data_IF_877370161948
#
_entry.id   IF_877370161948
#
_cell.length_a   1.000
_cell.length_b   1.000
_cell.length_c   1.000
_cell.angle_alpha   90.00
_cell.angle_beta   90.00
_cell.angle_gamma   90.00
#
_symmetry.space_group_name_H-M   'P 1'
#
loop_
_entity.id
_entity.type
_entity.pdbx_description
1 polymer ?
#
# COMPACT_ATOMS: atom_id res chain seq x y z
N UNK A 1 -19.49 22.42 12.87
CA UNK A 1 -19.16 21.15 13.72
C UNK A 1 -18.56 19.88 12.64
N UNK A 2 -17.37 19.86 13.26
CA UNK A 2 -16.50 18.82 12.52
C UNK A 2 -16.98 17.52 12.28
N UNK A 3 -16.61 17.36 10.88
CA UNK A 3 -17.48 15.67 9.95
C UNK A 3 -16.22 14.87 10.52
N UNK A 4 -17.53 14.01 11.73
CA UNK A 4 -16.20 12.67 12.06
C UNK A 4 -17.65 11.78 12.36
N UNK A 5 -16.58 10.54 11.55
CA UNK A 5 -17.13 9.59 11.68
C UNK A 5 -16.51 8.72 13.45
N UNK A 6 -18.43 8.05 14.22
CA UNK A 6 -17.69 7.52 15.48
C UNK A 6 -18.38 6.20 15.38
N UNK A 7 -18.52 5.24 14.05
CA UNK A 7 -18.84 4.31 13.54
C UNK A 7 -18.75 3.49 12.82
N UNK A 8 -18.55 2.20 12.32
CA UNK A 8 -18.13 1.74 10.84
C UNK A 8 -19.71 2.46 9.85
N UNK A 9 -20.60 2.23 10.64
CA UNK A 9 -21.54 2.41 9.73
C UNK A 9 -21.80 3.66 8.90
N UNK A 10 -21.25 4.58 10.11
CA UNK A 10 -21.58 6.03 9.52
C UNK A 10 -20.22 6.72 8.58
N UNK A 11 -18.96 5.88 8.55
CA UNK A 11 -17.83 6.06 7.30
C UNK A 11 -18.60 5.16 5.93
N UNK A 12 -19.02 3.60 6.23
CA UNK A 12 -19.51 3.33 5.25
C UNK A 12 -20.50 4.29 4.34
N UNK A 13 -21.86 5.15 5.19
CA UNK A 13 -22.66 5.62 4.31
C UNK A 13 -22.11 6.86 3.74
N UNK A 14 -20.92 7.44 4.27
CA UNK A 14 -20.14 8.40 3.84
C UNK A 14 -19.05 8.34 2.40
N UNK A 15 -18.70 7.41 2.40
CA UNK A 15 -18.68 6.40 1.37
C UNK A 15 -19.27 6.35 0.50
N UNK A 16 -20.62 6.06 0.80
CA UNK A 16 -21.61 5.84 -0.22
C UNK A 16 -22.19 6.83 -1.22
N UNK A 17 -22.23 8.07 -0.11
CA UNK A 17 -22.44 9.52 -1.05
C UNK A 17 -21.50 10.03 -1.63
N UNK A 18 -19.92 9.73 -1.25
CA UNK A 18 -19.19 10.25 -2.43
C UNK A 18 -18.83 9.32 -3.45
N UNK A 19 -19.27 7.75 -3.92
CA UNK A 19 -19.47 7.04 -4.59
C UNK A 19 -20.62 7.64 -5.54
N UNK A 20 -21.62 7.99 -4.88
CA UNK A 20 -23.37 8.44 -5.87
C UNK A 20 -22.88 9.61 -6.63
N UNK A 21 -22.06 10.87 -5.44
CA UNK A 21 -21.53 11.94 -6.27
C UNK A 21 -20.67 11.62 -7.25
N UNK A 22 -19.71 10.77 -7.35
CA UNK A 22 -18.48 10.68 -7.86
C UNK A 22 -18.83 11.03 -9.77
N UNK A 23 -20.05 10.35 -10.23
CA UNK A 23 -20.53 10.05 -11.36
C UNK A 23 -19.56 9.39 -12.53
N UNK A 24 -18.40 8.37 -11.81
CA UNK A 24 -17.61 7.50 -12.24
C UNK A 24 -17.69 6.61 -13.45
N UNK A 25 -17.27 6.89 -14.75
CA UNK A 25 -17.49 5.39 -15.42
C UNK A 25 -15.76 5.38 -16.07
N UNK A 26 -15.73 4.08 -16.39
CA UNK A 26 -14.50 3.56 -16.75
C UNK A 26 -15.05 2.75 -17.99
N UNK A 27 -14.40 2.72 -19.45
CA UNK A 27 -14.24 1.63 -20.29
C UNK A 27 -12.63 1.44 -20.72
N UNK A 28 -12.40 0.07 -21.18
CA UNK A 28 -11.63 -0.29 -22.15
C UNK A 28 -11.76 0.27 -23.43
N UNK A 29 -10.52 0.74 -23.75
CA UNK A 29 -10.65 1.49 -25.20
C UNK A 29 -9.02 1.04 -26.21
N UNK A 30 -8.93 0.67 -27.16
CA UNK A 30 -8.15 0.24 -28.17
C UNK A 30 -6.82 1.12 -27.97
N UNK A 31 -5.42 0.47 -27.75
CA UNK A 31 -4.20 1.14 -28.17
C UNK A 31 -4.29 2.15 -29.03
N UNK A 32 -4.88 2.17 -30.29
CA UNK A 32 -5.14 2.99 -31.05
C UNK A 32 -5.88 4.36 -31.01
N UNK A 33 -6.20 4.41 -29.96
CA UNK A 33 -7.52 5.35 -29.69
C UNK A 33 -6.75 6.01 -28.45
N UNK A 34 -5.61 5.92 -27.79
CA UNK A 34 -5.09 6.14 -26.73
C UNK A 34 -4.45 7.54 -27.38
N UNK A 35 -4.56 8.87 -27.04
CA UNK A 35 -3.98 10.15 -27.17
C UNK A 35 -2.49 10.64 -26.99
N UNK A 36 -2.37 10.31 -25.48
CA UNK A 36 -1.33 10.99 -24.74
C UNK A 36 -0.39 9.85 -24.05
N UNK A 37 -0.60 8.44 -24.53
CA UNK A 37 0.00 7.37 -24.37
C UNK A 37 0.94 6.49 -25.10
N UNK A 38 2.25 6.76 -25.20
CA UNK A 38 3.29 6.07 -26.58
C UNK A 38 3.93 4.92 -25.86
N UNK A 39 4.15 4.08 -27.41
CA UNK A 39 5.59 3.58 -26.68
C UNK A 39 6.41 3.99 -27.48
N UNK A 40 7.68 4.64 -27.28
CA UNK A 40 8.98 5.17 -27.46
C UNK A 40 10.05 4.48 -27.12
N UNK A 41 11.27 4.15 -27.87
CA UNK A 41 12.39 3.40 -27.20
C UNK A 41 12.36 1.88 -26.68
N UNK A 42 10.93 1.12 -27.10
CA UNK A 42 10.36 0.45 -26.35
C UNK A 42 9.84 0.33 -24.66
N UNK A 43 10.16 1.91 -24.68
CA UNK A 43 9.08 2.27 -22.98
C UNK A 43 7.48 2.81 -23.28
N UNK A 44 6.73 2.26 -22.42
CA UNK A 44 5.13 2.63 -22.52
C UNK A 44 5.35 3.86 -21.63
N UNK A 45 4.92 5.13 -22.24
CA UNK A 45 5.22 6.29 -21.68
C UNK A 45 3.87 7.44 -21.38
N UNK A 46 3.60 7.97 -20.78
CA UNK A 46 2.93 9.75 -21.10
C UNK A 46 4.12 9.93 -21.71
N UNK A 47 3.01 11.05 -22.83
CA UNK A 47 3.72 12.09 -23.96
C UNK A 47 5.10 13.59 -22.98
N UNK A 48 3.94 13.51 -21.85
CA UNK A 48 4.78 14.19 -20.84
C UNK A 48 6.21 14.03 -20.21
N UNK A 49 6.13 12.49 -20.21
CA UNK A 49 7.44 12.19 -19.45
C UNK A 49 6.74 12.22 -17.82
N UNK A 50 5.79 12.67 -17.09
CA UNK A 50 5.44 13.24 -16.02
C UNK A 50 5.05 12.27 -14.98
N UNK A 51 4.43 11.10 -15.70
CA UNK A 51 3.85 9.89 -15.34
C UNK A 51 4.74 8.74 -14.70
N UNK A 52 3.83 7.65 -14.88
CA UNK A 52 4.99 6.12 -14.70
C UNK A 52 5.37 5.94 -16.09
N UNK A 53 5.96 4.71 -16.16
CA UNK A 53 6.47 3.93 -17.58
C UNK A 53 6.12 2.77 -17.05
N UNK A 54 6.14 2.04 -18.20
CA UNK A 54 6.34 0.74 -17.98
C UNK A 54 7.20 0.29 -19.31
N UNK A 55 8.23 -0.52 -18.65
CA UNK A 55 9.54 -1.10 -19.38
C UNK A 55 9.53 -2.64 -19.06
N UNK A 56 9.93 -3.23 -19.71
CA UNK A 56 10.74 -4.98 -19.33
C UNK A 56 11.80 -4.41 -18.11
N UNK A 57 12.07 -5.52 -17.28
CA UNK A 57 12.62 -5.42 -16.25
C UNK A 57 13.70 -7.21 -16.34
N UNK A 58 15.08 -7.67 -16.71
CA UNK A 58 15.36 -8.40 -16.65
C UNK A 58 16.96 -8.66 -16.06
N UNK A 59 16.20 -9.70 -15.20
CA UNK A 59 17.79 -10.54 -14.34
C UNK A 59 18.41 -11.07 -15.23
N UNK A 60 20.12 -10.75 -15.25
CA UNK A 60 20.68 -10.84 -16.17
C UNK A 60 21.69 -12.43 -15.48
N UNK A 61 21.54 -12.76 -14.35
CA UNK A 61 21.96 -14.15 -13.53
C UNK A 61 20.90 -14.77 -13.67
N UNK A 62 19.74 -14.52 -13.73
CA UNK A 62 18.51 -15.88 -13.87
C UNK A 62 17.84 -16.09 -14.94
N UNK A 63 18.01 -14.70 -16.12
CA UNK A 63 17.04 -14.95 -17.26
C UNK A 63 15.60 -14.24 -16.64
N UNK A 64 15.31 -14.42 -15.43
CA UNK A 64 13.68 -13.67 -14.98
C UNK A 64 13.64 -12.30 -15.47
N UNK A 65 12.10 -12.35 -16.31
CA UNK A 65 11.99 -10.98 -16.63
C UNK A 65 10.47 -11.36 -16.42
N UNK A 66 10.02 -9.76 -16.32
CA UNK A 66 9.06 -9.04 -16.34
C UNK A 66 8.30 -7.90 -16.49
N UNK A 67 7.60 -7.28 -17.32
CA UNK A 67 6.80 -6.36 -17.32
C UNK A 67 6.59 -5.70 -15.76
N UNK A 68 7.57 -4.33 -15.94
CA UNK A 68 7.32 -3.69 -14.49
C UNK A 68 6.61 -1.99 -14.72
N UNK A 69 6.33 -1.38 -13.69
CA UNK A 69 5.64 -0.08 -13.24
C UNK A 69 7.27 0.70 -13.25
N UNK A 70 7.68 1.33 -13.47
CA UNK A 70 8.92 2.45 -13.79
C UNK A 70 8.37 3.50 -13.12
N UNK A 71 8.31 4.02 -11.88
CA UNK A 71 8.18 5.43 -11.38
C UNK A 71 8.66 6.18 -10.48
N UNK A 72 10.55 6.36 -10.99
CA UNK A 72 11.52 6.18 -9.39
C UNK A 72 11.03 8.06 -8.67
N UNK A 73 10.16 8.90 -9.04
CA UNK A 73 9.88 9.81 -8.01
C UNK A 73 9.41 9.06 -7.29
N UNK A 74 9.28 9.60 -5.82
CA UNK A 74 8.74 9.61 -4.53
C UNK A 74 7.71 9.86 -4.24
N UNK A 75 6.56 9.19 -4.52
CA UNK A 75 5.31 9.32 -4.12
C UNK A 75 4.97 10.12 -2.32
N UNK A 76 4.19 10.67 -1.91
CA UNK A 76 3.45 11.63 -0.41
C UNK A 76 2.37 10.94 -0.10
N UNK A 77 2.42 9.79 0.76
CA UNK A 77 1.26 9.29 2.07
C UNK A 77 1.53 10.46 2.82
N UNK A 78 0.37 11.37 3.24
CA UNK A 78 0.64 12.25 4.28
C UNK A 78 -0.67 11.55 4.83
N UNK A 79 -0.32 11.68 6.57
CA UNK A 79 -1.81 11.74 7.28
C UNK A 79 -1.70 12.69 8.58
N UNK A 80 -2.84 13.07 8.37
CA UNK A 80 -3.16 14.52 9.39
C UNK A 80 -3.89 13.36 10.97
N UNK A 81 -3.25 13.69 12.08
CA UNK A 81 -4.06 13.27 13.24
C UNK A 81 -4.27 14.00 14.01
N UNK A 82 -5.38 13.75 14.98
CA UNK A 82 -5.36 14.63 16.49
C UNK A 82 -5.45 13.52 17.53
N UNK A 83 -5.03 14.55 18.65
CA UNK A 83 -5.99 13.24 19.75
C UNK A 83 -6.69 14.04 20.81
N UNK A 84 -8.03 13.90 21.44
CA UNK A 84 -9.01 14.51 21.94
C UNK A 84 -9.42 13.98 23.04
N UNK A 85 -8.73 14.19 24.11
CA UNK A 85 -9.83 13.30 25.55
C UNK A 85 -8.93 12.09 25.05
N UNK A 86 -7.81 11.95 24.85
CA UNK A 86 -7.44 10.58 24.84
C UNK A 86 -8.18 9.41 23.69
N UNK A 87 -8.31 10.06 22.66
CA UNK A 87 -8.91 9.66 21.50
C UNK A 87 -8.12 10.01 20.31
N UNK A 88 -7.43 8.63 19.79
CA UNK A 88 -7.10 9.12 18.43
C UNK A 88 -8.20 9.31 17.45
N UNK A 89 -8.00 10.34 16.15
CA UNK A 89 -8.72 10.04 15.25
C UNK A 89 -7.91 10.33 13.77
N UNK A 90 -7.84 9.79 12.63
CA UNK A 90 -6.92 10.63 11.67
C UNK A 90 -8.17 10.84 10.52
N UNK A 91 -7.84 12.11 9.79
CA UNK A 91 -8.12 12.84 8.87
C UNK A 91 -8.03 11.82 6.75
N UNK A 92 -8.98 11.52 6.67
CA UNK A 92 -9.09 10.47 5.69
C UNK A 92 -9.89 10.78 5.08
N UNK A 93 -9.47 10.52 3.36
CA UNK A 93 -10.40 10.48 2.14
C UNK A 93 -10.94 9.61 1.76
N UNK A 94 -12.24 9.73 1.27
CA UNK A 94 -13.34 8.37 0.48
C UNK A 94 -12.47 9.09 -0.79
N UNK A 95 -12.02 8.13 -1.55
CA UNK A 95 -10.91 8.33 -2.68
C UNK A 95 -11.53 7.14 -3.58
N UNK A 96 -11.55 7.81 -4.58
CA UNK A 96 -12.21 7.80 -6.51
C UNK A 96 -10.74 6.78 -6.99
N UNK A 97 -10.93 5.81 -7.50
CA UNK A 97 -9.95 4.73 -8.08
C UNK A 97 -10.28 3.88 -8.86
N UNK A 98 -9.62 4.36 -10.29
CA UNK A 98 -10.87 3.82 -11.27
C UNK A 98 -10.78 2.42 -11.50
N UNK A 99 -9.25 1.77 -10.85
CA UNK A 99 -8.91 0.35 -10.87
C UNK A 99 -10.01 -0.24 -9.71
N UNK A 100 -10.28 0.55 -8.51
CA UNK A 100 -10.78 -0.49 -7.55
C UNK A 100 -12.18 -1.25 -7.80
N UNK A 101 -12.61 -1.97 -7.30
CA UNK A 101 -13.35 -3.23 -7.31
C UNK A 101 -15.01 -2.31 -6.58
N UNK A 102 -14.80 -1.58 -5.59
CA UNK A 102 -15.57 -0.48 -5.30
C UNK A 102 -15.65 0.53 -5.60
N UNK A 103 -14.23 0.98 -6.07
CA UNK A 103 -14.70 2.76 -6.90
C UNK A 103 -13.93 3.05 -5.74
N UNK A 104 -14.44 3.56 -4.32
CA UNK A 104 -14.22 4.36 -3.36
C UNK A 104 -13.66 3.41 -2.43
N UNK A 105 -12.18 4.09 -2.46
CA UNK A 105 -12.02 3.21 -0.65
C UNK A 105 -11.36 4.84 0.29
N UNK A 106 -11.51 4.15 1.23
CA UNK A 106 -10.39 5.67 2.43
C UNK A 106 -8.62 5.43 1.81
N UNK A 107 -8.42 6.52 1.74
CA UNK A 107 -6.83 6.17 1.62
C UNK A 107 -6.48 7.45 2.61
N UNK A 108 -5.34 8.05 2.87
CA UNK A 108 -4.72 8.82 3.46
C UNK A 108 -5.09 10.79 3.34
N UNK A 109 -4.79 11.20 4.60
CA UNK A 109 -5.02 12.69 3.90
C UNK A 109 -4.69 13.22 2.74
N UNK A 110 -3.27 12.78 2.45
CA UNK A 110 -2.54 13.22 1.14
C UNK A 110 -2.83 11.49 0.18
N UNK A 111 -2.65 10.99 -0.72
CA UNK A 111 -2.02 10.17 -1.31
C UNK A 111 -1.39 11.02 -3.01
N UNK A 112 -0.51 11.34 -3.28
CA UNK A 112 0.10 12.09 -4.50
C UNK A 112 1.35 11.21 -4.51
N UNK A 113 1.05 11.45 -6.36
CA UNK A 113 2.65 11.17 -7.00
C UNK A 113 3.67 12.58 -7.14
N UNK A 114 4.60 12.70 -7.64
CA UNK A 114 5.46 14.15 -8.24
C UNK A 114 4.51 14.66 -9.71
N UNK A 115 4.06 13.66 -9.92
CA UNK A 115 2.77 14.21 -11.20
C UNK A 115 1.74 15.22 -10.66
N UNK A 116 1.16 14.59 -9.47
CA UNK A 116 0.04 14.91 -8.81
C UNK A 116 0.47 16.19 -8.17
N UNK A 117 1.30 16.53 -6.92
CA UNK A 117 1.58 17.56 -5.90
C UNK A 117 2.13 18.79 -6.71
N UNK A 118 2.86 18.99 -8.04
CA UNK A 118 3.39 19.62 -8.78
C UNK A 118 2.63 19.77 -10.17
N UNK A 119 1.45 19.20 -10.12
CA UNK A 119 0.43 19.67 -10.99
C UNK A 119 0.76 19.45 -12.77
N UNK A 120 1.87 18.57 -12.62
CA UNK A 120 2.06 18.39 -13.86
C UNK A 120 1.37 17.70 -15.19
N UNK A 121 -0.30 17.49 -15.01
CA UNK A 121 -1.32 17.31 -15.44
C UNK A 121 -2.16 18.35 -15.43
N UNK A 122 -1.90 19.62 -15.26
CA UNK A 122 -2.40 21.10 -15.15
C UNK A 122 -4.27 20.80 -14.32
N UNK A 123 -4.00 19.87 -13.44
CA UNK A 123 -5.58 19.93 -12.93
C UNK A 123 -5.19 20.42 -11.43
N UNK A 124 -6.40 20.03 -11.03
CA UNK A 124 -6.67 20.62 -9.09
C UNK A 124 -5.47 20.62 -8.35
N UNK A 125 -5.10 21.65 -7.56
CA UNK A 125 -4.69 21.39 -6.77
C UNK A 125 -4.36 20.06 -5.46
N UNK A 126 -3.86 19.33 -5.02
CA UNK A 126 -4.30 18.27 -3.82
C UNK A 126 -4.38 18.73 -3.10
N UNK A 127 -5.32 18.33 -1.95
CA UNK A 127 -5.60 19.03 -0.68
C UNK A 127 -4.89 18.78 -0.09
N UNK A 128 -4.57 19.78 1.08
CA UNK A 128 -4.07 19.67 2.25
C UNK A 128 -2.88 19.48 1.95
N UNK A 129 -1.74 19.23 1.07
CA UNK A 129 -0.75 19.24 0.60
C UNK A 129 0.31 20.06 1.57
N UNK A 130 -0.02 20.83 1.96
CA UNK A 130 0.46 22.19 2.30
C UNK A 130 0.70 21.80 3.84
N UNK A 131 -0.09 20.63 5.16
CA UNK A 131 0.57 20.28 5.92
C UNK A 131 1.52 18.91 6.00
N UNK A 132 2.38 19.02 4.72
CA UNK A 132 3.14 18.09 4.41
C UNK A 132 4.44 18.58 3.98
N UNK A 133 4.10 19.86 3.08
CA UNK A 133 5.42 20.04 2.60
C UNK A 133 6.47 21.72 3.30
N UNK A 134 5.12 22.42 3.96
CA UNK A 134 5.85 23.63 4.52
C UNK A 134 6.55 23.24 5.94
N UNK A 135 7.78 23.35 6.04
CA UNK A 135 8.41 23.31 7.48
C UNK A 135 7.52 24.25 8.31
N UNK A 136 6.17 24.61 8.78
CA UNK A 136 5.21 25.15 9.62
C UNK A 136 6.17 24.40 10.88
N UNK A 137 6.17 25.24 11.78
CA UNK A 137 6.62 24.43 13.10
C UNK A 137 5.53 24.15 13.76
N UNK A 138 4.08 24.53 13.54
CA UNK A 138 3.17 23.70 13.80
C UNK A 138 2.84 22.66 12.94
N UNK A 139 3.38 22.36 12.09
CA UNK A 139 2.99 20.92 11.13
C UNK A 139 4.03 20.19 11.52
N UNK A 140 4.86 20.14 12.34
CA UNK A 140 6.10 19.69 11.86
C UNK A 140 5.84 17.98 12.27
N UNK A 141 6.60 16.81 11.63
CA UNK A 141 6.22 15.63 11.46
C UNK A 141 6.22 14.83 13.02
N UNK A 142 5.36 14.15 12.92
CA UNK A 142 5.72 13.38 14.13
C UNK A 142 6.72 11.86 13.92
N UNK A 143 6.01 11.55 12.93
CA UNK A 143 6.56 10.34 12.07
C UNK A 143 7.13 10.66 10.81
N UNK A 144 8.01 10.36 9.84
CA UNK A 144 8.51 10.06 8.41
C UNK A 144 9.26 8.85 8.39
N UNK A 145 8.69 8.47 7.58
CA UNK A 145 9.59 6.65 7.02
C UNK A 145 9.13 7.25 5.44
N UNK A 146 10.45 6.54 4.75
CA UNK A 146 10.40 5.95 3.48
C UNK A 146 9.63 4.24 2.97
N UNK A 147 8.92 4.13 2.26
CA UNK A 147 8.55 2.94 2.36
C UNK A 147 8.64 2.34 0.66
N UNK A 148 8.87 1.29 0.07
CA UNK A 148 9.02 0.51 -0.94
C UNK A 148 7.14 0.09 -1.10
N UNK A 149 7.19 0.11 -2.26
CA UNK A 149 5.83 -0.43 -3.02
C UNK A 149 6.08 -1.74 -3.02
N UNK A 150 4.71 -2.48 -3.93
CA UNK A 150 4.80 -3.57 -4.38
C UNK A 150 6.04 -3.95 -5.72
N UNK A 151 7.12 -4.24 -4.92
CA UNK A 151 8.03 -4.76 -5.57
C UNK A 151 7.81 -6.00 -7.40
N UNK A 152 6.67 -6.91 -6.86
CA UNK A 152 6.16 -7.65 -7.99
C UNK A 152 5.77 -7.30 -8.98
N UNK A 153 4.93 -5.80 -9.01
CA UNK A 153 4.71 -4.83 -9.84
C UNK A 153 5.56 -3.21 -10.26
N UNK A 154 6.32 -2.99 -9.70
CA UNK A 154 7.52 -1.80 -9.49
C UNK A 154 8.55 -1.67 -9.48
N UNK A 155 9.00 -1.61 -10.06
CA UNK A 155 10.61 -1.41 -10.02
C UNK A 155 11.49 -0.15 -9.14
N UNK A 156 11.78 0.13 -8.34
CA UNK A 156 12.40 0.97 -7.37
C UNK A 156 11.58 1.97 -6.58
N UNK A 157 10.05 1.55 -7.05
CA UNK A 157 9.24 2.70 -6.46
C UNK A 157 8.88 2.48 -5.17
N UNK A 158 9.43 3.87 -4.52
CA UNK A 158 9.48 4.06 -2.85
C UNK A 158 7.95 5.57 -2.57
N UNK A 159 7.68 5.30 -1.66
CA UNK A 159 6.51 6.15 -1.20
C UNK A 159 7.30 6.71 -0.07
N UNK A 160 6.89 8.62 0.52
CA UNK A 160 7.16 9.21 1.52
C UNK A 160 5.73 9.21 2.64
N UNK A 161 6.39 8.29 4.00
CA UNK A 161 4.98 8.26 4.91
C UNK A 161 5.11 9.61 5.85
N UNK A 162 3.82 10.16 6.07
CA UNK A 162 4.25 11.32 6.98
C UNK A 162 2.92 11.53 7.66
N UNK A 163 3.51 11.65 9.27
CA UNK A 163 2.04 12.12 10.11
C UNK A 163 2.38 13.19 10.91
N UNK A 164 1.76 13.84 10.81
CA UNK A 164 1.15 15.13 10.95
C UNK A 164 0.66 15.14 12.12
N UNK A 165 0.38 15.86 13.58
CA UNK A 165 -0.31 16.69 14.30
C UNK A 165 -1.46 17.87 13.63
N UNK A 166 -2.83 17.80 13.82
CA UNK A 166 -3.26 18.93 12.99
C UNK A 166 -4.68 19.14 13.66
N UNK A 167 -4.24 19.49 14.87
CA UNK A 167 -5.73 19.45 16.18
C UNK A 167 -7.20 20.71 15.95
N UNK A 168 -6.40 21.81 14.86
CA UNK A 168 -7.95 22.34 14.66
C UNK A 168 -8.08 22.47 13.13
N UNK A 169 -7.57 21.53 12.31
CA UNK A 169 -7.94 21.40 10.93
C UNK A 169 -9.36 21.00 10.66
N UNK A 170 -10.41 21.85 10.05
CA UNK A 170 -11.67 21.44 9.71
C UNK A 170 -12.24 21.14 8.36
N UNK A 171 -12.37 19.77 7.84
CA UNK A 171 -12.25 19.30 6.55
C UNK A 171 -13.13 20.41 5.78
N UNK A 172 -12.69 20.79 4.65
CA UNK A 172 -13.55 21.70 4.04
C UNK A 172 -14.11 20.93 2.60
N UNK A 173 -13.82 20.24 2.44
CA UNK A 173 -14.50 19.05 0.98
C UNK A 173 -14.98 17.86 1.87
N UNK A 174 -15.93 17.75 0.82
CA UNK A 174 -16.99 16.29 1.00
C UNK A 174 -16.48 15.28 0.83
N UNK A 175 -15.16 14.74 0.65
CA UNK A 175 -14.41 13.92 0.47
C UNK A 175 -13.38 13.17 1.63
N UNK A 176 -13.41 14.31 2.56
CA UNK A 176 -12.91 14.11 3.86
C UNK A 176 -13.80 14.19 5.17
N UNK A 177 -13.52 13.01 5.64
CA UNK A 177 -13.83 13.06 7.21
C UNK A 177 -12.88 12.97 8.62
N UNK A 178 -13.23 13.01 9.57
CA UNK A 178 -12.37 12.56 10.87
C UNK A 178 -12.97 11.04 10.77
N UNK A 179 -11.77 10.13 11.27
CA UNK A 179 -12.49 9.17 11.87
C UNK A 179 -11.80 8.29 12.89
N UNK A 180 -12.10 7.96 14.02
CA UNK A 180 -11.55 7.61 15.17
C UNK A 180 -10.58 6.16 14.60
N UNK A 181 -9.36 6.20 15.36
CA UNK A 181 -8.67 4.81 15.26
C UNK A 181 -9.63 3.48 15.66
N UNK A 182 -10.36 3.56 16.52
CA UNK A 182 -11.18 2.33 16.42
C UNK A 182 -11.62 2.10 15.15
N UNK A 183 -12.37 2.75 14.94
CA UNK A 183 -13.27 3.06 13.41
C UNK A 183 -12.50 2.71 12.32
N UNK A 184 -11.29 3.21 12.77
CA UNK A 184 -10.36 3.01 11.21
C UNK A 184 -9.83 1.32 11.70
N UNK A 185 -9.62 1.28 12.54
CA UNK A 185 -9.25 -0.43 12.89
C UNK A 185 -10.26 -1.40 12.82
N UNK A 186 -11.44 -0.81 13.01
CA UNK A 186 -13.02 -2.22 12.33
C UNK A 186 -12.74 -1.50 11.04
N UNK A 187 -13.14 -0.52 10.39
CA UNK A 187 -12.44 -0.64 9.00
C UNK A 187 -11.84 -1.47 7.96
N UNK A 188 -10.77 -1.18 8.49
CA UNK A 188 -9.40 -2.14 8.00
C UNK A 188 -9.93 -3.97 7.80
N UNK A 189 -11.13 -4.10 8.53
CA UNK A 189 -11.21 -5.65 8.76
C UNK A 189 -12.47 -5.87 7.68
N UNK A 190 -12.82 -4.68 7.35
CA UNK A 190 -13.80 -5.20 5.96
C UNK A 190 -13.40 -5.08 4.87
N UNK A 191 -14.05 -5.88 3.88
CA UNK A 191 -13.45 -5.63 2.19
C UNK A 191 -14.17 -4.52 1.76
N UNK A 192 -12.96 -4.23 1.05
CA UNK A 192 -12.63 -3.12 0.23
C UNK A 192 -12.96 -1.30 0.86
N UNK A 193 -12.85 -1.29 2.62
CA UNK A 193 -12.99 0.02 2.87
C UNK A 193 -11.51 0.42 2.84
N UNK A 194 -10.99 0.13 3.23
CA UNK A 194 -9.43 0.89 3.24
C UNK A 194 -8.81 0.52 2.54
N UNK A 195 -7.81 1.77 1.29
CA UNK A 195 -6.85 1.21 0.12
C UNK A 195 -5.08 1.01 1.13
N UNK A 196 -4.89 0.20 -0.21
CA UNK A 196 -3.28 0.21 0.47
C UNK A 196 -2.75 0.89 0.89
N UNK A 197 -2.44 1.90 0.99
CA UNK A 197 -2.27 3.03 1.47
C UNK A 197 -2.82 3.61 2.35
N UNK A 198 -3.36 3.82 3.42
CA UNK A 198 -4.07 3.97 4.43
C UNK A 198 -3.40 2.84 5.38
N UNK A 199 -3.60 1.09 4.99
CA UNK A 199 -3.52 0.25 5.49
C UNK A 199 -2.19 0.24 6.07
N UNK A 200 -0.83 0.80 5.07
CA UNK A 200 0.22 1.22 5.49
C UNK A 200 0.51 1.92 6.25
N UNK A 201 0.00 3.00 6.21
CA UNK A 201 -0.02 4.49 6.97
C UNK A 201 -0.18 3.42 8.99
N UNK A 202 -1.80 3.33 8.35
CA UNK A 202 -2.32 2.60 9.85
C UNK A 202 -1.21 1.73 10.53
N UNK A 203 -0.47 0.74 9.45
CA UNK A 203 0.24 -0.13 10.19
C UNK A 203 1.81 0.18 10.66
N UNK A 204 2.14 1.86 9.91
CA UNK A 204 3.50 1.95 10.20
C UNK A 204 3.81 3.26 11.58
N UNK A 205 2.41 3.81 11.63
CA UNK A 205 2.17 5.18 12.48
C UNK A 205 2.70 4.28 13.71
N UNK A 206 3.15 5.82 14.58
CA UNK A 206 3.86 4.69 15.86
C UNK A 206 2.75 5.72 17.19
N UNK A 207 1.71 4.64 16.80
CA UNK A 207 0.26 5.73 17.77
C UNK A 207 0.47 5.65 18.84
N UNK A 208 1.13 5.07 19.76
CA UNK A 208 1.49 5.23 21.31
C UNK A 208 2.30 6.15 21.46
N UNK A 209 2.75 6.98 20.56
CA UNK A 209 3.80 8.36 21.24
C UNK A 209 2.49 9.07 20.39
N UNK A 210 1.50 9.27 20.26
CA UNK A 210 0.91 10.26 19.42
C UNK A 210 -0.30 10.69 20.47
N UNK A 211 -0.15 9.98 21.77
CA UNK A 211 -1.23 10.02 23.32
C UNK A 211 -0.33 10.84 23.97
N UNK A 212 -1.42 11.41 25.02
CA UNK A 212 -0.37 12.46 25.98
C UNK A 212 0.59 11.58 27.10
N UNK A 213 1.60 11.74 27.26
CA UNK A 213 2.10 10.99 28.42
C UNK A 213 2.34 9.75 27.71
N UNK A 214 2.34 9.27 26.43
CA UNK A 214 2.92 8.08 25.35
C UNK A 214 4.22 7.65 25.11
N UNK A 215 4.90 7.63 26.62
CA UNK A 215 6.59 7.10 26.39
C UNK A 215 6.57 6.19 25.01
N UNK A 216 7.35 6.35 24.20
CA UNK A 216 8.37 5.16 23.92
C UNK A 216 8.39 4.41 25.00
N UNK A 217 8.21 3.19 24.56
CA UNK A 217 8.39 1.43 25.41
C UNK A 217 9.99 1.63 25.62
N UNK A 218 10.73 2.02 26.85
CA UNK A 218 12.21 2.36 27.06
C UNK A 218 12.93 1.16 27.10
N UNK A 219 12.18 -0.44 27.21
CA UNK A 219 12.99 -1.54 27.91
C UNK A 219 12.66 -2.94 26.77
N UNK A 220 12.92 -2.44 25.82
CA UNK A 220 12.59 -4.39 24.68
C UNK A 220 13.89 -4.15 23.83
N UNK A 221 14.82 -3.02 24.41
CA UNK A 221 16.38 -3.02 23.53
C UNK A 221 16.38 -5.22 22.94
N UNK A 222 16.73 -5.57 24.01
CA UNK A 222 16.93 -7.05 24.16
C UNK A 222 15.92 -7.91 22.98
N UNK A 223 14.81 -7.55 23.20
CA UNK A 223 13.50 -8.70 21.93
C UNK A 223 14.28 -8.16 20.49
N UNK A 224 14.41 -6.43 20.63
CA UNK A 224 14.73 -5.59 19.12
C UNK A 224 16.22 -6.47 18.71
N UNK A 225 17.13 -6.56 19.79
CA UNK A 225 18.37 -6.62 19.30
C UNK A 225 18.31 -8.22 18.49
N UNK A 226 17.57 -9.16 19.80
CA UNK A 226 17.56 -10.80 19.18
C UNK A 226 16.38 -10.88 17.94
N UNK A 227 16.22 -9.99 17.79
CA UNK A 227 15.07 -9.83 16.24
C UNK A 227 15.95 -9.52 15.41
N UNK A 228 16.84 -8.29 15.55
CA UNK A 228 17.75 -8.14 14.49
C UNK A 228 18.80 -8.70 14.35
N UNK A 229 19.30 -9.61 15.07
CA UNK A 229 20.37 -10.78 15.14
C UNK A 229 20.09 -11.83 14.43
N UNK A 230 18.37 -12.23 14.44
CA UNK A 230 17.93 -13.24 13.56
C UNK A 230 17.74 -12.53 12.29
N UNK A 231 17.86 -11.79 12.17
CA UNK A 231 17.31 -11.14 10.64
C UNK A 231 18.81 -10.60 9.85
N UNK A 232 19.98 -10.35 10.82
CA UNK A 232 21.42 -10.54 9.89
C UNK A 232 21.57 -12.02 9.66
N UNK A 233 21.44 -12.64 10.15
CA UNK A 233 22.38 -14.08 9.92
C UNK A 233 21.18 -14.75 8.55
N UNK A 234 20.42 -14.20 8.15
CA UNK A 234 19.98 -15.47 6.85
C UNK A 234 20.72 -14.68 5.70
N UNK A 235 21.00 -15.61 5.30
CA UNK A 235 22.06 -15.25 3.64
C UNK A 235 20.97 -14.00 2.71
N UNK A 236 21.89 -13.11 2.11
CA UNK A 236 21.24 -12.62 1.11
C UNK A 236 21.57 -13.16 -0.05
N UNK A 237 20.21 -12.38 -0.58
CA UNK A 237 20.62 -13.10 -2.62
C UNK A 237 21.85 -11.90 -2.95
N UNK A 238 22.63 -12.72 -4.02
CA UNK A 238 23.55 -11.91 -4.50
C UNK A 238 23.44 -11.11 -5.66
N UNK A 239 22.33 -11.57 -6.55
CA UNK A 239 22.15 -10.70 -7.82
C UNK A 239 21.65 -9.66 -7.31
N UNK A 240 22.15 -8.21 -8.24
CA UNK A 240 21.61 -7.34 -8.05
C UNK A 240 21.81 -6.78 -9.58
N UNK A 241 22.30 -7.60 -10.34
CA UNK A 241 21.89 -7.47 -11.90
C UNK A 241 20.85 -7.40 -12.65
N UNK A 242 20.26 -6.54 -12.40
CA UNK A 242 18.64 -6.27 -12.94
C UNK A 242 18.93 -5.04 -14.03
N UNK A 243 18.39 -5.01 -15.37
CA UNK A 243 18.30 -3.82 -15.96
C UNK A 243 16.89 -3.96 -16.65
N UNK A 244 16.40 -2.69 -17.28
CA UNK A 244 15.71 -2.39 -17.74
C UNK A 244 15.62 -2.61 -19.45
N UNK A 245 14.66 -3.17 -20.01
CA UNK A 245 14.83 -3.86 -21.43
C UNK A 245 13.41 -2.97 -21.92
N UNK A 246 13.79 -2.50 -22.88
CA UNK A 246 12.69 -2.27 -24.31
C UNK A 246 11.31 -3.62 -24.31
N UNK A 247 10.11 -3.06 -24.05
CA UNK A 247 9.09 -4.07 -23.83
C UNK A 247 9.39 -5.64 -24.77
N UNK A 248 9.37 -4.91 -26.06
CA UNK A 248 9.53 -5.98 -27.04
C UNK A 248 10.46 -6.72 -27.53
N UNK A 249 11.36 -6.85 -26.53
CA UNK A 249 12.17 -7.38 -26.02
C UNK A 249 12.21 -8.65 -24.70
N UNK A 250 11.16 -8.46 -24.18
CA UNK A 250 10.29 -9.50 -23.26
C UNK A 250 10.19 -11.01 -24.03
N UNK A 251 10.59 -12.14 -23.72
CA UNK A 251 10.65 -12.88 -24.32
C UNK A 251 8.45 -13.74 -23.97
N UNK A 252 8.16 -13.20 -22.91
CA UNK A 252 7.05 -13.93 -22.93
C UNK A 252 5.69 -12.40 -22.58
N UNK A 253 6.06 -11.48 -23.58
CA UNK A 253 4.84 -10.53 -23.60
C UNK A 253 4.98 -10.34 -24.96
N UNK A 254 3.86 -10.29 -25.93
CA UNK A 254 3.29 -9.55 -26.66
C UNK A 254 2.45 -8.34 -26.60
N UNK A 255 2.29 -7.68 -28.17
CA UNK A 255 1.47 -6.40 -28.05
C UNK A 255 0.23 -6.26 -29.08
N UNK A 256 -0.65 -6.11 -28.68
CA UNK A 256 -1.48 -6.33 -30.08
C UNK A 256 -2.26 -4.63 -30.16
N UNK A 257 -3.32 -4.52 -30.60
CA UNK A 257 -4.52 -3.47 -30.23
C UNK A 257 -5.74 -3.72 -29.25
N UNK A 258 -5.19 -4.83 -27.92
CA UNK A 258 -5.79 -4.39 -26.65
C UNK A 258 -5.22 -3.96 -25.77
N UNK A 259 -3.85 -3.90 -25.95
CA UNK A 259 -3.02 -3.76 -25.43
C UNK A 259 -1.43 -4.37 -25.16
N UNK A 260 -0.38 -5.47 -23.81
CA UNK A 260 0.39 -5.99 -23.75
C UNK A 260 -0.03 -6.93 -23.05
N UNK A 261 -0.04 -8.00 -23.30
CA UNK A 261 -0.29 -9.28 -22.66
C UNK A 261 0.71 -10.27 -22.41
N UNK A 262 0.67 -10.99 -21.13
CA UNK A 262 1.94 -12.36 -20.71
C UNK A 262 1.03 -13.39 -21.54
N UNK A 263 2.38 -14.18 -22.54
CA UNK A 263 2.36 -15.15 -22.83
C UNK A 263 2.18 -16.61 -22.43
N UNK A 264 2.62 -15.97 -20.98
CA UNK A 264 2.87 -17.45 -20.47
C UNK A 264 2.16 -17.42 -19.15
N UNK A 265 1.70 -16.26 -18.54
CA UNK A 265 -0.21 -15.94 -17.57
C UNK A 265 -0.39 -15.14 -18.20
N UNK A 266 -1.45 -16.18 -18.98
CA UNK A 266 -2.63 -15.79 -19.76
C UNK A 266 -3.46 -14.30 -19.02
N UNK A 267 -3.67 -14.78 -17.61
CA UNK A 267 -3.91 -13.65 -17.00
C UNK A 267 -3.79 -12.10 -16.94
N UNK A 268 -2.21 -11.93 -17.28
CA UNK A 268 -1.68 -10.99 -16.64
C UNK A 268 -1.56 -9.63 -17.74
N UNK A 269 -1.76 -9.18 -17.82
CA UNK A 269 -2.10 -7.65 -19.38
C UNK A 269 -2.15 -6.03 -18.49
N UNK A 270 -1.56 -5.41 -19.12
CA UNK A 270 -1.95 -4.32 -19.57
C UNK A 270 -2.57 -3.64 -20.41
N UNK A 271 -3.83 -3.04 -20.09
CA UNK A 271 -5.19 -2.48 -20.85
C UNK A 271 -5.15 -0.75 -20.66
N UNK A 272 -5.98 -0.40 -22.08
CA UNK A 272 -5.68 1.56 -21.81
C UNK A 272 -7.27 1.50 -20.84
N UNK A 273 -7.59 2.70 -20.33
CA UNK A 273 -8.70 2.58 -19.98
C UNK A 273 -9.17 4.16 -20.32
N UNK A 274 -10.09 4.87 -20.69
CA UNK A 274 -10.73 5.69 -20.65
C UNK A 274 -11.81 6.03 -19.52
N UNK A 275 -11.06 7.50 -18.89
CA UNK A 275 -11.74 7.32 -17.62
C UNK A 275 -12.58 8.74 -17.16
N UNK A 276 -13.51 8.84 -16.47
CA UNK A 276 -14.60 9.78 -16.39
C UNK A 276 -14.63 9.43 -14.99
N UNK A 277 -14.59 11.19 -13.94
CA UNK A 277 -14.83 10.67 -12.43
C UNK A 277 -14.84 12.26 -11.76
N UNK A 278 -15.97 12.91 -11.00
CA UNK A 278 -15.99 14.08 -10.56
C UNK A 278 -14.84 13.59 -9.28
N UNK A 279 -14.55 15.17 -8.95
CA UNK A 279 -14.00 14.95 -7.46
C UNK A 279 -12.32 14.65 -7.95
N UNK A 280 -11.67 13.89 -9.07
CA UNK A 280 -10.75 13.78 -8.55
C UNK A 280 -9.66 15.12 -8.99
N UNK A 281 -8.39 14.84 -9.34
CA UNK A 281 -7.82 16.39 -9.83
C UNK A 281 -8.05 16.78 -11.11
N UNK A 282 -8.40 15.49 -12.42
CA UNK A 282 -8.73 15.60 -13.59
C UNK A 282 -10.20 15.14 -13.37
N UNK A 283 -11.36 15.16 -14.58
CA UNK A 283 -12.31 14.68 -14.54
C UNK A 283 -12.59 13.95 -15.88
N UNK A 284 -11.56 14.06 -16.62
CA UNK A 284 -11.42 13.19 -17.66
C UNK A 284 -9.83 12.85 -18.07
N UNK A 285 -9.29 11.26 -18.41
CA UNK A 285 -7.95 11.20 -18.64
C UNK A 285 -8.01 9.83 -19.02
N UNK A 286 -6.96 9.64 -19.95
CA UNK A 286 -6.63 7.82 -20.64
C UNK A 286 -5.66 7.57 -19.68
N UNK A 287 -5.57 5.94 -19.45
CA UNK A 287 -3.99 5.48 -18.83
C UNK A 287 -4.08 4.00 -18.85
N UNK A 288 -3.21 3.21 -19.06
CA UNK A 288 -2.73 2.38 -18.74
C UNK A 288 -2.90 1.34 -17.23
N UNK A 289 -3.55 0.73 -17.19
CA UNK A 289 -3.98 -0.24 -15.81
C UNK A 289 -3.39 -1.31 -15.97
N UNK A 290 -2.59 -2.12 -15.29
CA UNK A 290 -2.49 -3.36 -15.28
C UNK A 290 -3.65 -4.47 -14.49
N UNK A 291 -3.78 -5.67 -15.01
CA UNK A 291 -4.56 -6.48 -14.67
C UNK A 291 -4.36 -7.72 -14.92
N UNK A 292 -4.47 -8.72 -13.68
CA UNK A 292 -4.69 -9.95 -13.04
C UNK A 292 -5.35 -10.55 -13.28
N UNK A 293 -5.89 -11.96 -13.43
CA UNK A 293 -6.99 -12.73 -13.51
C UNK A 293 -7.47 -13.37 -12.10
N UNK A 294 -5.54 -13.98 -11.56
CA UNK A 294 -5.29 -14.27 -10.15
C UNK A 294 -5.78 -13.56 -9.19
N UNK A 295 -6.52 -13.75 -7.83
CA UNK A 295 -6.04 -12.74 -6.66
C UNK A 295 -4.87 -13.42 -5.85
N UNK A 296 -4.48 -12.24 -5.29
CA UNK A 296 -3.00 -12.43 -4.18
C UNK A 296 -3.61 -12.80 -2.49
N UNK A 297 -2.73 -13.39 -2.08
CA UNK A 297 -3.19 -13.75 -0.83
C UNK A 297 -1.23 -12.84 -0.15
N UNK A 298 -1.94 -12.52 1.05
CA UNK A 298 -1.21 -12.46 2.01
C UNK A 298 -1.39 -12.65 3.46
N UNK A 299 -0.84 -13.89 4.24
CA UNK A 299 -0.78 -14.27 5.40
C UNK A 299 0.12 -14.00 6.21
N UNK A 300 -0.29 -13.48 7.49
CA UNK A 300 0.58 -13.07 8.96
C UNK A 300 -0.26 -14.12 9.83
N UNK A 301 1.32 -15.33 9.56
CA UNK A 301 0.62 -16.47 11.05
C UNK A 301 1.21 -15.55 12.55
N UNK A 302 0.21 -16.31 13.44
CA UNK A 302 0.35 -15.52 14.68
C UNK A 302 0.23 -16.82 15.60
N UNK A 303 0.59 -17.23 16.65
CA UNK A 303 0.78 -17.87 17.74
C UNK A 303 0.50 -17.15 19.40
N UNK A 304 0.16 -17.73 20.54
CA UNK A 304 0.12 -17.16 21.40
C UNK A 304 -1.47 -16.04 21.54
N UNK A 305 -1.30 -15.21 22.43
CA UNK A 305 -2.50 -14.31 22.41
C UNK A 305 -1.60 -12.98 23.79
N UNK A 306 -2.81 -11.66 23.48
CA UNK A 306 -2.36 -10.91 24.45
C UNK A 306 -1.09 -10.42 23.95
N UNK A 307 -0.13 -9.90 25.13
CA UNK A 307 1.14 -9.73 25.37
C UNK A 307 2.10 -11.37 24.85
N UNK A 308 1.68 -12.25 24.93
CA UNK A 308 2.98 -13.58 24.52
C UNK A 308 2.56 -13.43 22.70
N UNK A 309 1.49 -12.96 22.27
CA UNK A 309 1.70 -13.05 20.66
C UNK A 309 2.87 -12.52 19.97
N UNK A 310 2.70 -13.86 19.15
CA UNK A 310 4.12 -13.82 18.17
C UNK A 310 3.61 -13.65 16.42
N UNK A 311 4.39 -13.45 15.78
CA UNK A 311 4.24 -13.24 14.23
C UNK A 311 4.96 -13.75 13.91
N UNK A 312 4.70 -14.64 12.34
CA UNK A 312 5.93 -15.38 11.54
C UNK A 312 5.82 -14.31 10.61
N UNK A 313 7.03 -14.04 10.06
CA UNK A 313 7.41 -13.15 9.03
C UNK A 313 8.61 -14.38 8.36
N UNK A 314 8.43 -13.81 6.55
CA UNK A 314 9.71 -14.68 6.27
C UNK A 314 10.42 -13.10 5.34
N UNK A 315 11.32 -13.61 4.91
CA UNK A 315 12.71 -12.84 5.06
C UNK A 315 13.07 -13.22 3.32
N UNK A 316 12.62 -12.10 2.44
CA UNK A 316 12.95 -12.57 1.01
C UNK A 316 12.92 -10.93 0.32
N UNK A 317 13.04 -10.95 -1.10
CA UNK A 317 13.49 -9.94 -1.88
C UNK A 317 12.05 -9.85 -3.01
N UNK A 318 11.72 -8.66 -3.41
CA UNK A 318 10.77 -8.47 -4.18
C UNK A 318 11.55 -8.67 -5.28
N UNK A 319 10.84 -8.99 -6.82
CA UNK A 319 12.11 -8.63 -8.12
C UNK A 319 12.04 -7.44 -8.19
N UNK A 320 11.27 -6.19 -7.97
CA UNK A 320 11.64 -4.44 -8.29
C UNK A 320 12.37 -4.20 -7.41
N UNK A 321 13.15 -4.86 -6.45
CA UNK A 321 14.22 -3.94 -5.71
C UNK A 321 15.37 -5.55 -5.35
N UNK A 322 16.19 -4.88 -6.18
CA UNK A 322 17.61 -6.13 -6.59
C UNK A 322 18.00 -5.79 -5.47
N UNK A 323 18.55 -6.55 -4.65
CA UNK A 323 19.70 -6.74 -3.62
C UNK A 323 18.60 -6.15 -2.38
N UNK A 324 17.90 -5.38 -1.82
CA UNK A 324 16.84 -5.67 -0.89
C UNK A 324 16.47 -6.54 -0.46
N UNK A 325 16.84 -6.82 0.88
CA UNK A 325 15.92 -8.31 2.25
C UNK A 325 15.04 -6.93 2.66
N UNK A 326 13.81 -7.61 2.36
CA UNK A 326 12.24 -6.91 3.60
C UNK A 326 11.78 -8.55 4.26
N UNK A 327 10.98 -7.77 5.13
CA UNK A 327 10.67 -8.35 6.13
C UNK A 327 9.06 -8.57 5.61
N UNK A 328 8.69 -9.49 5.06
CA UNK A 328 7.42 -10.02 4.31
C UNK A 328 6.62 -10.56 5.22
N UNK A 329 5.23 -10.76 4.60
CA UNK A 329 3.95 -12.09 5.41
C UNK A 329 4.74 -13.02 5.49
N UNK A 330 3.66 -14.15 6.13
CA UNK A 330 4.68 -15.28 6.02
C UNK A 330 4.34 -16.26 5.05
N UNK A 331 3.34 -16.26 4.56
CA UNK A 331 2.80 -16.59 3.05
C UNK A 331 2.36 -15.59 1.84
N UNK A 332 2.48 -15.34 0.94
CA UNK A 332 2.18 -14.13 -0.01
C UNK A 332 2.92 -15.19 -1.68
N UNK A 333 1.89 -14.54 -2.45
CA UNK A 333 1.45 -15.29 -3.78
C UNK A 333 0.14 -15.07 -4.36
N UNK A 334 0.45 -15.54 -5.76
CA UNK A 334 -0.79 -15.72 -6.25
C UNK A 334 -2.00 -17.20 -5.49
N UNK A 335 -3.20 -16.92 -5.36
CA UNK A 335 -4.07 -17.81 -4.83
C UNK A 335 -3.55 -19.26 -4.53
N UNK A 336 -3.74 -19.29 -6.48
CA UNK A 336 -3.90 -20.76 -6.63
C UNK A 336 -2.55 -21.32 -6.56
N UNK A 337 -1.38 -21.26 -6.12
CA UNK A 337 0.33 -21.18 -5.87
C UNK A 337 0.82 -21.14 -4.51
N UNK A 338 -0.19 -20.27 -3.64
CA UNK A 338 -0.46 -20.63 -1.94
C UNK A 338 -1.05 -22.43 -1.93
N UNK A 339 -0.26 -22.70 -1.12
CA UNK A 339 -0.39 -23.89 -0.10
C UNK A 339 -1.74 -22.68 1.38
N UNK A 340 -2.64 -23.48 1.32
CA UNK A 340 -3.54 -22.70 2.43
C UNK A 340 -3.19 -23.48 3.69
N UNK A 341 -2.39 -22.30 4.88
CA UNK A 341 -2.04 -22.60 5.46
C UNK A 341 -3.22 -23.30 6.58
N UNK A 342 -3.15 -24.40 7.45
CA UNK A 342 -4.05 -25.39 8.73
C UNK A 342 -4.01 -24.04 9.82
N UNK A 343 -5.05 -23.54 10.20
CA UNK A 343 -5.17 -22.84 11.48
C UNK A 343 -6.48 -22.23 11.71
N UNK A 344 -6.57 -21.93 12.34
CA UNK A 344 -7.73 -20.59 12.59
C UNK A 344 -7.44 -19.62 11.94
N UNK A 345 -8.37 -19.01 11.43
CA UNK A 345 -8.70 -17.48 10.39
C UNK A 345 -8.96 -16.40 11.85
N UNK A 346 -8.22 -15.30 12.33
CA UNK A 346 -8.27 -14.47 13.30
C UNK A 346 -9.33 -12.88 12.56
N UNK A 347 -8.83 -13.10 11.75
CA UNK A 347 -9.51 -12.05 10.91
C UNK A 347 -9.07 -11.97 9.49
N UNK A 348 -9.95 -11.73 8.76
CA UNK A 348 -9.49 -11.36 6.82
C UNK A 348 -10.44 -10.83 6.35
N UNK A 349 -9.68 -10.36 5.04
CA UNK A 349 -10.49 -9.07 4.27
C UNK A 349 -9.69 -8.83 2.79
N UNK A 350 -10.52 -8.98 1.93
CA UNK A 350 -10.32 -8.71 0.35
C UNK A 350 -9.91 -6.84 0.29
N UNK A 351 -9.01 -6.29 -0.37
CA UNK A 351 -8.84 -5.49 -0.83
C UNK A 351 -8.05 -5.06 -2.32
N UNK A 352 -8.84 -4.43 -2.70
CA UNK A 352 -8.16 -3.59 -4.29
C UNK A 352 -6.35 -3.40 -4.02
N UNK A 353 -5.72 -3.46 -5.16
CA UNK A 353 -4.39 -2.40 -5.11
C UNK A 353 -4.95 -1.49 -5.62
N UNK A 354 -3.69 -0.54 -5.59
CA UNK A 354 -3.58 1.14 -5.89
C UNK A 354 -4.62 0.69 -6.90
N UNK A 355 -5.83 1.57 -7.35
CA UNK A 355 -6.68 1.65 -8.20
C UNK A 355 -6.33 2.69 -9.37
N UNK A 356 -5.15 3.55 -9.01
CA UNK A 356 -5.01 4.45 -10.17
C UNK A 356 -3.43 3.64 -10.84
N UNK A 357 -3.39 2.33 -10.66
CA UNK A 357 -2.26 1.18 -11.69
C UNK A 357 -2.93 -0.20 -11.90
N UNK A 358 -4.01 -0.35 -10.87
CA UNK A 358 -4.45 -1.73 -10.75
C UNK A 358 -5.54 -1.85 -11.41
N UNK A 359 -5.98 -2.75 -12.17
CA UNK A 359 -7.41 -2.84 -12.55
C UNK A 359 -8.03 -4.07 -11.87
N UNK A 360 -9.13 -4.06 -10.87
CA UNK A 360 -9.68 -4.96 -10.25
C UNK A 360 -8.43 -6.49 -9.81
N UNK A 361 -7.53 -5.72 -9.37
CA UNK A 361 -6.41 -6.78 -8.70
C UNK A 361 -6.65 -6.63 -7.35
N UNK A 362 -6.59 -7.77 -6.45
CA UNK A 362 -6.97 -7.76 -5.33
C UNK A 362 -6.00 -8.57 -4.82
N UNK A 363 -6.02 -8.24 -3.04
CA UNK A 363 -4.91 -9.22 -2.50
C UNK A 363 -6.18 -9.36 -1.26
N UNK A 364 -5.81 -10.94 -0.74
CA UNK A 364 -6.59 -11.65 0.21
C UNK A 364 -5.70 -10.93 1.35
N UNK A 365 -5.74 -10.60 2.30
CA UNK A 365 -5.26 -10.53 3.11
C UNK A 365 -5.44 -11.13 4.71
N UNK A 366 -5.30 -11.90 5.52
CA UNK A 366 -5.31 -12.85 6.98
C UNK A 366 -4.47 -13.04 7.85
N UNK A 367 -4.74 -13.02 8.64
CA UNK A 367 -4.53 -13.52 10.06
C UNK A 367 -4.59 -14.92 10.81
N UNK A 368 -3.82 -16.10 10.70
CA UNK A 368 -4.17 -17.24 10.93
C UNK A 368 -3.44 -17.70 12.07
N UNK A 369 -4.60 -17.73 13.07
CA UNK A 369 -3.57 -18.70 14.36
C UNK A 369 -2.85 -19.99 14.38
N UNK A 370 -1.93 -20.30 14.62
CA UNK A 370 -1.14 -21.33 14.22
C UNK A 370 -1.09 -22.38 15.47
N UNK A 371 -0.76 -23.42 15.21
CA UNK A 371 -0.44 -24.27 16.98
C UNK A 371 1.00 -23.56 17.03
N UNK A 372 1.21 -23.44 18.44
CA UNK A 372 2.40 -23.73 19.25
C UNK A 372 3.88 -23.76 18.92
N UNK A 373 3.56 -25.22 18.34
CA UNK A 373 4.64 -26.36 17.97
C UNK A 373 4.45 -26.08 15.99
N UNK A 374 3.94 -24.92 15.65
CA UNK A 374 4.31 -24.73 13.95
C UNK A 374 5.45 -24.87 13.43
N UNK A 375 6.05 -25.63 12.51
CA UNK A 375 7.26 -25.79 12.10
C UNK A 375 7.26 -24.77 11.15
N UNK A 376 8.60 -24.02 11.27
CA UNK A 376 8.98 -22.90 10.17
C UNK A 376 9.88 -23.26 9.27
N UNK A 377 9.68 -22.60 8.42
CA UNK A 377 10.73 -22.99 6.75
C UNK A 377 11.67 -22.01 7.54
N UNK A 378 13.26 -22.36 6.00
CA UNK A 378 14.13 -21.59 6.55
C UNK A 378 13.73 -20.00 5.75
N UNK A 379 14.36 -19.26 6.68
CA UNK A 379 14.00 -17.98 6.01
C UNK A 379 12.85 -17.03 6.71
N UNK A 380 12.22 -18.37 7.58
CA UNK A 380 11.04 -17.49 8.39
C UNK A 380 11.50 -17.63 9.97
N UNK A 381 10.75 -16.24 10.58
CA UNK A 381 11.42 -16.07 12.10
C UNK A 381 10.18 -15.46 12.82
N UNK A 382 9.66 -16.18 14.10
CA UNK A 382 9.15 -15.31 14.65
C UNK A 382 9.34 -14.28 15.66
N UNK A 383 8.64 -13.06 15.90
CA UNK A 383 8.32 -11.66 15.83
C UNK A 383 7.87 -11.16 17.28
N UNK A 384 8.09 -11.09 18.48
CA UNK A 384 7.09 -10.50 19.41
C UNK A 384 6.09 -9.38 18.63
N UNK A 385 5.24 -8.36 19.12
CA UNK A 385 4.36 -7.44 18.26
C UNK A 385 5.05 -6.29 18.35
N UNK A 386 6.05 -5.87 19.59
CA UNK A 386 6.72 -5.05 19.67
C UNK A 386 8.18 -5.01 18.65
N UNK A 387 8.48 -6.01 18.48
CA UNK A 387 10.00 -6.71 17.03
C UNK A 387 8.96 -6.02 16.03
N UNK A 388 7.40 -6.71 15.31
CA UNK A 388 7.40 -6.56 14.31
C UNK A 388 6.89 -4.66 14.15
N UNK A 389 6.14 -4.46 15.35
CA UNK A 389 5.99 -2.48 15.32
C UNK A 389 6.95 -2.07 14.61
N UNK A 390 8.38 -2.75 15.54
CA UNK A 390 9.37 -1.37 14.99
C UNK A 390 9.74 -1.36 13.64
N UNK A 391 9.64 -2.73 13.53
CA UNK A 391 10.47 -2.89 11.60
C UNK A 391 9.23 -2.76 10.59
N UNK A 392 7.73 -2.40 10.67
CA UNK A 392 6.94 -1.59 10.29
C UNK A 392 7.47 -0.18 10.12
N UNK A 393 7.46 0.63 11.20
CA UNK A 393 8.06 2.12 11.22
C UNK A 393 9.45 2.11 10.70
N UNK A 394 10.54 1.19 10.63
CA UNK A 394 11.60 1.79 9.76
C UNK A 394 11.34 1.73 8.10
N UNK A 395 12.03 2.70 7.71
CA UNK A 395 12.43 2.73 6.42
C UNK A 395 12.60 2.05 5.55
N UNK A 396 11.89 0.66 4.71
CA UNK A 396 12.18 0.26 3.77
C UNK A 396 12.87 -1.25 3.96
N UNK A 397 12.19 -1.15 5.56
CA UNK A 397 12.23 -3.08 6.20
C UNK A 397 11.13 -3.80 5.76
N UNK A 398 9.79 -3.13 6.07
CA UNK A 398 8.57 -4.04 5.68
C UNK A 398 8.00 -3.75 4.39
N UNK A 399 8.16 -4.75 3.81
CA UNK A 399 7.36 -4.93 2.52
C UNK A 399 6.03 -4.24 2.27
N UNK A 400 5.44 -4.11 1.02
CA UNK A 400 4.00 -3.17 1.24
C UNK A 400 2.81 -4.41 1.65
N UNK A 401 2.99 -5.54 1.08
CA UNK A 401 2.26 -6.31 2.17
C UNK A 401 1.90 -6.47 2.67
N UNK A 402 3.29 -7.32 3.74
CA UNK A 402 2.95 -7.07 5.35
C UNK A 402 2.87 -5.59 6.27
N UNK A 403 2.96 -4.84 5.55
CA UNK A 403 2.29 -3.25 5.94
C UNK A 403 0.88 -3.38 5.84
N UNK A 404 0.56 -3.61 4.95
CA UNK A 404 -1.12 -4.20 4.85
C UNK A 404 -1.86 -5.32 5.65
N UNK A 405 -1.38 -6.30 5.85
CA UNK A 405 -1.79 -7.37 6.49
C UNK A 405 -1.81 -6.93 7.84
N UNK A 406 -0.51 -5.82 8.46
CA UNK A 406 -0.49 -5.84 9.62
C UNK A 406 -1.28 -4.80 10.08
N UNK A 407 -2.31 -3.97 9.14
CA UNK A 407 -2.96 -3.48 9.62
C UNK A 407 -4.73 -4.10 10.19
N UNK A 408 -4.57 -5.23 10.18
CA UNK A 408 -5.68 -6.02 10.76
C UNK A 408 -5.15 -6.63 12.12
N UNK A 409 -4.46 -6.44 13.04
CA UNK A 409 -3.89 -6.64 14.46
C UNK A 409 -3.22 -5.46 15.08
N UNK A 410 -3.42 -4.16 14.61
CA UNK A 410 -3.38 -2.60 15.05
C UNK A 410 -3.55 -2.72 16.86
N UNK A 411 -4.42 -3.54 17.59
CA UNK A 411 -4.67 -3.82 18.54
C UNK A 411 -3.86 -4.36 19.46
N UNK A 412 -3.30 -5.72 18.78
CA UNK A 412 -1.95 -6.45 19.30
C UNK A 412 -0.69 -5.44 19.05
N UNK A 413 -0.35 -4.31 18.08
CA UNK A 413 0.69 -3.86 17.68
C UNK A 413 0.77 -3.01 18.56
N UNK A 414 -0.38 -2.54 18.85
CA UNK A 414 -0.43 -0.41 19.63
C UNK A 414 -1.65 -0.52 20.96
N UNK A 415 -1.48 -1.68 21.61
CA UNK A 415 -2.42 -1.87 22.41
C UNK A 415 -2.62 -0.29 23.65
N UNK A 416 -1.66 -0.03 24.23
CA UNK A 416 -2.27 1.58 24.61
C UNK A 416 -2.64 2.52 23.80
N UNK A 417 -3.10 2.63 22.79
CA UNK A 417 -3.62 3.18 21.76
C UNK A 417 -5.05 3.06 21.40
N UNK A 418 -5.64 1.98 22.07
CA UNK A 418 -6.75 1.39 21.84
C UNK A 418 -7.22 1.05 23.32
N UNK A 419 -7.31 1.40 24.60
CA UNK A 419 -7.69 1.38 25.95
C UNK A 419 -7.69 3.08 26.03
#
# INVERSE_FOLDING_TARGET
MIRQAKSLDALVMFMDDVRAASAFCIATVPISSVEYWSISAGVLSHQSGSFFHLAGLRDRESGQEDLMIYQPQSALNGLAVHCVHGRLSALVQARVEPGNSRIVNLGPTVQATAGNYLRLHGGRKTPYLELFHTFKPQFAPRHVSTQLDLGQFYYLKQKTLSVVEADTLSPTLDTFIWADLEVLRAAARQDHIVNTDLRSMLAATPWNSLTPGGAAPASRAADLAASITRFSDIPGSTSCDRELVPIKALLDWEMDELGIHSTRDAGRSVRFHDVQSRGREVDHWQQPLMHLSERLVAELLTRGAGSEREFLVSIGEEFGFPGRRLVMPSVIGPEKSVVRTEGQALCECVQSEEGGRFYRIETRYAVIQVDPDFATSSGQVWLSAAALRHILQESNRASMSLRCVSSLVLKDLYPESFD
#
